data_IF_350775420923
#
_entry.id   IF_350775420923
#
_cell.length_a   1.000
_cell.length_b   1.000
_cell.length_c   1.000
_cell.angle_alpha   90.00
_cell.angle_beta   90.00
_cell.angle_gamma   90.00
#
_symmetry.space_group_name_H-M   'P 1'
#
loop_
_entity.id
_entity.type
_entity.pdbx_description
1 polymer ?
#
# COMPACT_ATOMS: atom_id res chain seq x y z
N UNK A 1 15.50 -5.38 17.83
CA UNK A 1 15.63 -3.84 17.62
C UNK A 1 15.69 -3.33 16.05
N UNK A 2 16.65 -4.11 15.07
CA UNK A 2 16.52 -3.83 13.68
C UNK A 2 15.67 -4.21 13.12
N UNK A 3 14.45 -5.29 13.64
CA UNK A 3 13.40 -5.89 12.58
C UNK A 3 12.25 -4.55 12.83
N UNK A 4 12.51 -4.38 14.02
CA UNK A 4 11.41 -3.38 14.56
C UNK A 4 11.64 -1.65 14.02
N UNK A 5 12.70 -1.46 13.88
CA UNK A 5 13.39 -0.02 13.29
C UNK A 5 12.62 -0.24 11.48
N UNK A 6 13.82 -1.34 11.18
CA UNK A 6 13.38 -1.68 9.64
C UNK A 6 11.51 -1.61 9.35
N UNK A 7 10.53 -2.01 9.95
CA UNK A 7 9.83 -2.09 9.99
C UNK A 7 8.45 -0.48 10.04
N UNK A 8 9.11 0.04 11.56
CA UNK A 8 8.85 1.84 12.09
C UNK A 8 9.04 2.70 10.53
N UNK A 9 10.12 2.08 10.29
CA UNK A 9 10.76 3.39 9.49
C UNK A 9 9.83 3.84 8.29
N UNK A 10 9.30 1.84 7.87
CA UNK A 10 8.71 2.19 6.66
C UNK A 10 6.79 2.80 6.61
N UNK A 11 6.36 2.85 8.17
CA UNK A 11 5.63 3.76 8.43
C UNK A 11 5.39 4.85 8.64
N UNK A 12 6.78 5.17 9.85
CA UNK A 12 6.85 6.82 8.81
C UNK A 12 6.84 7.47 7.13
N UNK A 13 7.75 6.57 6.56
CA UNK A 13 8.24 7.32 5.12
C UNK A 13 7.03 7.25 4.83
N UNK A 14 6.27 6.19 4.51
CA UNK A 14 5.05 5.91 3.28
C UNK A 14 3.49 6.14 4.17
N UNK A 15 3.67 6.39 5.24
CA UNK A 15 2.41 6.75 5.39
C UNK A 15 1.89 8.18 5.46
N UNK A 16 0.80 8.62 5.33
CA UNK A 16 0.32 10.02 5.76
C UNK A 16 0.28 10.36 7.00
N UNK A 17 1.24 10.43 7.46
CA UNK A 17 1.67 10.73 9.19
C UNK A 17 2.13 11.74 10.26
N UNK A 18 2.31 13.20 8.72
CA UNK A 18 2.39 14.52 8.84
C UNK A 18 3.63 14.39 10.11
N UNK A 19 5.10 13.48 9.80
CA UNK A 19 6.03 13.71 10.29
C UNK A 19 5.84 13.19 12.31
N UNK A 20 5.12 12.01 12.60
CA UNK A 20 5.03 11.07 13.38
C UNK A 20 4.17 9.82 13.56
N UNK A 21 4.63 8.56 13.11
CA UNK A 21 3.76 7.34 12.66
C UNK A 21 2.42 7.32 13.58
N UNK A 22 2.52 7.61 14.71
CA UNK A 22 1.15 7.54 15.89
C UNK A 22 -0.01 8.16 14.94
N UNK A 23 0.62 9.12 14.16
CA UNK A 23 -0.87 10.28 13.54
C UNK A 23 -1.80 9.31 12.53
N UNK A 24 -1.02 8.15 12.35
CA UNK A 24 -1.49 7.97 11.18
C UNK A 24 -2.24 6.29 11.32
N UNK A 25 -1.66 5.71 12.48
CA UNK A 25 -1.28 4.20 13.13
C UNK A 25 -0.90 4.34 14.73
N UNK A 26 -1.92 3.48 15.12
CA UNK A 26 -1.85 3.97 16.55
C UNK A 26 -0.38 2.91 16.79
N UNK A 27 0.08 3.25 18.25
CA UNK A 27 1.34 2.46 18.75
C UNK A 27 1.08 0.79 19.15
N UNK A 28 -0.50 0.56 19.32
CA UNK A 28 -0.56 -0.45 19.37
C UNK A 28 -1.08 -1.26 18.38
N UNK A 29 -1.28 -0.99 16.89
CA UNK A 29 -1.27 -1.84 16.14
C UNK A 29 0.24 -1.41 14.93
N UNK A 30 1.13 -0.36 15.18
CA UNK A 30 2.66 -0.60 15.09
C UNK A 30 3.28 -1.41 15.67
N UNK A 31 2.88 -1.56 17.49
CA UNK A 31 3.46 -2.77 17.76
C UNK A 31 3.22 -4.04 17.50
N UNK A 32 2.28 -4.49 17.16
CA UNK A 32 1.23 -5.86 17.29
C UNK A 32 1.97 -6.24 15.67
N UNK A 33 2.00 -4.98 14.26
CA UNK A 33 2.56 -5.64 12.99
C UNK A 33 4.25 -5.91 13.15
N UNK A 34 4.87 -5.63 14.11
CA UNK A 34 6.43 -5.59 14.65
C UNK A 34 5.81 -7.20 15.33
N UNK A 35 5.57 -7.71 16.40
CA UNK A 35 5.41 -8.49 16.88
C UNK A 35 4.70 -9.78 16.10
N UNK A 36 3.68 -9.77 14.95
CA UNK A 36 3.57 -10.91 13.94
C UNK A 36 5.07 -11.21 13.59
N UNK A 37 5.80 -10.93 12.85
CA UNK A 37 7.27 -11.22 12.29
C UNK A 37 8.09 -12.03 14.12
N UNK A 38 8.24 -11.07 15.26
CA UNK A 38 8.74 -11.47 15.82
C UNK A 38 8.83 -12.62 16.41
N UNK A 39 7.39 -13.10 17.36
CA UNK A 39 6.74 -14.14 17.81
C UNK A 39 6.60 -15.36 16.92
N UNK A 40 6.52 -15.43 15.56
CA UNK A 40 6.18 -16.20 14.70
C UNK A 40 7.64 -16.30 14.09
N UNK A 41 8.96 -15.99 14.25
CA UNK A 41 10.32 -16.17 13.93
C UNK A 41 10.14 -15.79 12.38
N UNK A 42 9.30 -15.34 11.36
CA UNK A 42 9.55 -15.14 10.76
C UNK A 42 10.16 -13.78 9.81
N UNK A 43 10.76 -13.36 10.39
CA UNK A 43 11.53 -12.03 10.01
C UNK A 43 12.38 -12.29 9.00
N UNK A 44 13.09 -13.69 8.72
CA UNK A 44 14.74 -14.14 7.48
C UNK A 44 13.40 -15.07 6.62
N UNK A 45 12.31 -15.39 6.87
CA UNK A 45 11.19 -15.73 5.85
C UNK A 45 10.64 -14.97 4.66
N UNK A 46 10.38 -13.69 5.53
CA UNK A 46 9.43 -13.03 5.07
C UNK A 46 10.50 -12.32 4.09
N UNK A 47 11.67 -11.75 4.66
CA UNK A 47 12.83 -10.52 3.81
C UNK A 47 13.08 -11.48 2.62
N UNK A 48 12.86 -13.01 2.07
CA UNK A 48 13.12 -13.83 0.85
C UNK A 48 12.17 -13.21 -0.74
N UNK A 49 11.06 -12.64 -0.22
CA UNK A 49 10.03 -11.83 -1.46
C UNK A 49 10.93 -10.51 -1.80
N UNK A 50 12.38 -10.15 -1.14
CA UNK A 50 12.54 -9.49 -1.59
C UNK A 50 13.38 -9.64 -2.24
N UNK A 51 14.65 -10.77 -1.91
CA UNK A 51 15.99 -11.76 -2.47
C UNK A 51 15.22 -12.30 -3.64
N UNK A 52 14.05 -12.81 -3.72
CA UNK A 52 13.76 -13.68 -5.11
C UNK A 52 12.81 -12.97 -6.31
N UNK A 53 12.34 -11.72 -5.50
CA UNK A 53 10.91 -11.45 -6.77
C UNK A 53 11.48 -10.12 -7.41
N UNK A 54 12.21 -9.44 -6.26
CA UNK A 54 12.05 -7.38 -6.54
C UNK A 54 12.75 -7.19 -7.78
N UNK A 55 13.31 -8.13 -8.50
CA UNK A 55 13.74 -7.34 -10.00
C UNK A 55 12.89 -7.99 -11.23
N UNK A 56 12.10 -8.84 -10.90
CA UNK A 56 11.23 -9.14 -11.98
C UNK A 56 9.45 -8.47 -12.32
N UNK A 57 9.16 -6.86 -12.40
CA UNK A 57 8.01 -6.22 -12.93
C UNK A 57 7.98 -6.45 -13.90
N UNK A 58 8.00 -7.23 -14.71
CA UNK A 58 8.14 -7.44 -16.11
C UNK A 58 5.95 -7.52 -16.21
N UNK A 59 5.34 -6.65 -15.64
CA UNK A 59 4.22 -6.38 -16.38
C UNK A 59 3.83 -6.38 -17.79
N UNK A 60 3.13 -7.80 -18.69
CA UNK A 60 2.18 -7.28 -19.19
C UNK A 60 1.13 -6.58 -19.60
N UNK A 61 0.10 -6.45 -20.58
CA UNK A 61 -0.93 -6.20 -20.70
C UNK A 61 -2.03 -6.44 -19.76
N UNK A 62 -3.05 -6.02 -18.70
CA UNK A 62 -3.78 -6.08 -17.66
C UNK A 62 -5.13 -5.98 -18.62
N UNK A 63 -6.27 -6.83 -18.75
CA UNK A 63 -6.99 -7.08 -19.48
C UNK A 63 -8.72 -7.23 -18.35
N UNK A 64 -8.34 -7.52 -17.32
CA UNK A 64 -8.95 -7.51 -16.51
C UNK A 64 -10.06 -6.50 -15.83
N UNK A 65 -11.40 -5.78 -16.11
CA UNK A 65 -11.56 -4.78 -15.48
C UNK A 65 -11.02 -4.19 -14.25
N UNK A 66 -10.13 -2.94 -13.73
CA UNK A 66 -9.31 -2.43 -13.33
C UNK A 66 -10.05 -0.86 -12.71
N UNK A 67 -9.84 -1.13 -11.11
CA UNK A 67 -9.68 0.03 -10.49
C UNK A 67 -8.65 0.75 -9.73
N UNK A 68 -8.17 2.46 -9.99
CA UNK A 68 -6.92 2.68 -9.40
C UNK A 68 -7.40 3.69 -8.70
N UNK A 69 -6.85 3.68 -7.45
CA UNK A 69 -7.10 4.60 -6.51
C UNK A 69 -5.52 5.25 -6.01
N UNK A 70 -5.26 6.59 -6.27
CA UNK A 70 -4.20 7.34 -6.12
C UNK A 70 -4.11 8.19 -4.76
N UNK A 71 -3.04 7.44 -3.49
CA UNK A 71 -3.28 8.34 -2.71
C UNK A 71 -1.90 9.11 -2.70
N UNK A 72 -2.14 10.36 -1.94
CA UNK A 72 -1.23 11.80 -2.12
C UNK A 72 0.10 11.15 -1.35
N UNK A 73 0.12 9.96 -0.67
CA UNK A 73 1.73 10.15 -0.07
C UNK A 73 2.07 8.35 -0.29
N UNK A 74 1.20 8.02 -1.40
CA UNK A 74 1.90 6.69 -1.91
C UNK A 74 3.04 6.89 -2.52
N UNK A 75 4.07 5.36 -2.55
CA UNK A 75 5.44 5.84 -3.02
C UNK A 75 5.44 5.42 -4.06
N UNK A 76 4.52 5.40 -5.16
CA UNK A 76 4.63 5.70 -6.74
C UNK A 76 2.87 5.83 -7.02
N UNK A 77 3.43 6.84 -7.93
CA UNK A 77 2.39 8.02 -7.83
C UNK A 77 1.86 7.69 -9.29
N UNK A 78 0.94 6.97 -10.18
CA UNK A 78 1.18 6.79 -11.80
C UNK A 78 -0.27 7.60 -12.18
N UNK A 79 0.14 8.38 -13.16
CA UNK A 79 -0.95 8.91 -14.13
C UNK A 79 -1.84 8.55 -14.73
N UNK A 80 -2.84 8.61 -15.32
CA UNK A 80 -4.01 7.54 -15.68
C UNK A 80 -3.36 7.09 -17.18
N UNK A 81 -2.67 8.55 -17.55
CA UNK A 81 -2.31 7.96 -19.09
C UNK A 81 -1.22 6.97 -19.19
N UNK A 82 -0.48 6.75 -18.10
CA UNK A 82 0.38 5.73 -18.13
C UNK A 82 -0.24 4.21 -17.70
N UNK A 83 -1.18 4.06 -16.38
CA UNK A 83 -2.28 3.48 -16.30
C UNK A 83 -2.43 2.59 -16.96
N UNK A 84 -3.44 3.04 -18.21
CA UNK A 84 -3.98 2.77 -19.74
C UNK A 84 -3.41 1.97 -20.73
N UNK A 85 -1.56 2.24 -20.49
CA UNK A 85 -1.27 1.54 -21.12
C UNK A 85 -0.75 0.47 -21.22
N UNK A 86 -0.91 -0.26 -19.58
CA UNK A 86 -0.47 -1.29 -18.53
C UNK A 86 -2.17 -1.85 -18.79
N UNK A 87 -3.35 -1.45 -18.20
CA UNK A 87 -4.53 -1.77 -18.02
C UNK A 87 -5.53 -1.03 -18.82
N UNK A 88 -5.63 -1.90 -19.58
CA UNK A 88 -6.17 -1.63 -20.94
C UNK A 88 -7.95 -1.66 -20.52
N UNK A 89 -8.58 -2.24 -19.51
CA UNK A 89 -10.04 -2.27 -19.25
C UNK A 89 -10.12 -0.95 -17.95
N UNK A 90 -8.88 -0.19 -17.88
CA UNK A 90 -9.60 0.71 -16.85
C UNK A 90 -10.44 1.26 -16.55
N UNK A 91 -11.33 1.00 -15.90
CA UNK A 91 -12.68 1.94 -15.46
C UNK A 91 -12.93 2.39 -14.59
N UNK A 92 -11.86 2.88 -13.63
CA UNK A 92 -11.99 3.30 -12.80
C UNK A 92 -10.65 3.88 -11.83
N UNK A 93 -10.55 5.17 -11.90
CA UNK A 93 -9.29 6.20 -11.31
C UNK A 93 -9.69 7.41 -10.55
N UNK A 94 -9.58 7.00 -9.20
CA UNK A 94 -9.50 8.69 -8.34
C UNK A 94 -8.28 8.90 -7.61
N UNK A 95 -8.03 9.74 -7.39
CA UNK A 95 -6.99 10.55 -6.80
C UNK A 95 -7.54 11.63 -5.40
N UNK A 96 -6.96 10.69 -4.53
CA UNK A 96 -7.86 11.40 -2.76
C UNK A 96 -6.75 12.15 -1.92
N UNK A 97 -7.12 13.07 -1.52
CA UNK A 97 -6.97 14.02 -0.64
C UNK A 97 -5.94 13.84 0.39
N UNK A 98 -5.64 12.31 1.01
CA UNK A 98 -5.30 12.00 2.21
C UNK A 98 -5.22 10.18 2.15
N UNK A 99 -4.29 9.97 3.13
CA UNK A 99 -3.87 8.64 2.88
C UNK A 99 -2.14 8.19 2.30
N UNK A 100 -1.61 7.52 2.51
CA UNK A 100 -0.19 6.73 2.19
C UNK A 100 -0.43 5.30 1.32
N UNK A 101 0.73 4.74 2.01
CA UNK A 101 0.93 3.43 1.22
C UNK A 101 0.31 2.19 1.53
N UNK A 102 -0.04 2.53 2.83
CA UNK A 102 -0.73 1.45 4.12
C UNK A 102 -2.47 2.36 4.00
N UNK A 103 -3.01 2.54 3.07
CA UNK A 103 -4.46 3.00 2.63
C UNK A 103 -5.39 2.49 3.48
N UNK A 104 -5.27 1.08 3.31
CA UNK A 104 -6.06 0.24 4.11
C UNK A 104 -6.51 0.29 5.80
N UNK A 105 -4.73 0.74 6.33
CA UNK A 105 -4.80 0.76 7.90
C UNK A 105 -4.63 2.43 8.44
N UNK A 106 -4.23 3.35 7.60
CA UNK A 106 -4.62 4.61 7.85
C UNK A 106 -5.91 5.07 7.21
N UNK A 107 -6.48 5.10 6.43
CA UNK A 107 -7.70 5.70 6.05
C UNK A 107 -8.94 4.10 5.75
N UNK A 108 -9.23 3.66 6.34
CA UNK A 108 -10.15 2.09 6.10
C UNK A 108 -11.18 2.89 5.75
N UNK A 109 -12.33 3.46 6.41
CA UNK A 109 -13.51 3.81 5.83
C UNK A 109 -13.28 4.50 4.09
N UNK A 110 -12.02 5.58 3.68
CA UNK A 110 -11.97 5.69 2.99
C UNK A 110 -11.66 4.34 1.74
N UNK A 111 -10.58 3.78 2.17
CA UNK A 111 -10.27 2.51 1.59
C UNK A 111 -11.11 1.98 1.20
N UNK A 112 -12.44 1.63 1.41
CA UNK A 112 -13.65 0.88 1.84
C UNK A 112 -14.28 1.26 0.92
N UNK A 113 -14.57 2.71 0.90
CA UNK A 113 -15.67 3.30 -0.29
C UNK A 113 -14.93 3.31 -1.60
N UNK A 114 -13.95 3.61 -1.93
CA UNK A 114 -13.13 3.01 -3.25
C UNK A 114 -13.24 1.90 -3.47
N UNK A 115 -12.80 0.70 -2.60
CA UNK A 115 -13.26 -0.64 -3.44
C UNK A 115 -14.90 -0.19 -3.86
N UNK A 116 -16.25 0.05 -2.34
CA UNK A 116 -17.23 -0.28 -3.14
C UNK A 116 -17.88 0.80 -4.77
N UNK A 117 -17.32 1.74 -4.29
CA UNK A 117 -17.21 2.97 -5.49
C UNK A 117 -16.82 2.05 -7.21
N UNK A 118 -15.58 1.89 -7.36
CA UNK A 118 -14.87 0.14 -8.25
C UNK A 118 -16.18 -0.91 -8.53
N UNK A 119 -16.90 -1.76 -7.67
CA UNK A 119 -17.35 -2.76 -7.72
C UNK A 119 -18.62 -2.00 -8.14
N UNK A 120 -19.25 -1.22 -7.98
CA UNK A 120 -20.45 -0.55 -8.20
C UNK A 120 -20.56 -0.37 -9.48
N UNK A 121 -19.50 -0.03 -10.15
CA UNK A 121 -19.23 0.24 -11.22
C UNK A 121 -19.02 -0.62 -12.47
N UNK A 122 -18.88 -1.47 -11.88
CA UNK A 122 -18.55 -2.96 -12.92
C UNK A 122 -19.75 -3.86 -13.26
#
# INVERSE_FOLDING_TARGET
>A
IGQAAWILEKFYQWTDCDGHPENAVSRDELLTNVMFYWLTETATSSARLYWESFGEFNGGEVKTPTGVSIYPKEIFKASERWLKKRYTDLRYYNVLDSGGHFAALEKPDLYVNEIRSFFSSI
#
